data_IF_554435195936
#
_entry.id   IF_554435195936
#
_cell.length_a   1.000
_cell.length_b   1.000
_cell.length_c   1.000
_cell.angle_alpha   90.00
_cell.angle_beta   90.00
_cell.angle_gamma   90.00
#
_symmetry.space_group_name_H-M   'P 1'
#
loop_
_entity.id
_entity.type
_entity.pdbx_description
1 polymer ?
#
# COMPACT_ATOMS: atom_id res chain seq x y z
N UNK A 1 -52.24 6.18 -83.39
CA UNK A 1 -51.23 5.93 -82.62
C UNK A 1 -50.94 6.55 -81.54
N UNK A 2 -51.36 5.75 -80.20
CA UNK A 2 -51.08 6.13 -79.00
C UNK A 2 -52.21 6.53 -78.07
N UNK A 3 -52.77 5.80 -77.12
CA UNK A 3 -53.82 5.12 -76.26
C UNK A 3 -53.61 5.74 -74.65
N UNK A 4 -53.81 6.29 -74.28
CA UNK A 4 -54.09 6.46 -72.84
C UNK A 4 -55.08 6.85 -71.89
N UNK A 5 -56.38 6.18 -71.42
CA UNK A 5 -56.49 5.35 -70.50
C UNK A 5 -56.26 6.34 -68.86
N UNK A 6 -57.28 6.55 -68.27
CA UNK A 6 -57.39 6.98 -66.84
C UNK A 6 -57.16 6.01 -65.70
N UNK A 7 -56.46 6.67 -64.72
CA UNK A 7 -56.73 5.94 -63.01
C UNK A 7 -56.55 7.12 -61.86
N UNK A 8 -57.89 7.24 -61.44
CA UNK A 8 -57.58 7.48 -60.14
C UNK A 8 -56.97 6.81 -59.15
N UNK A 9 -56.21 7.17 -57.52
CA UNK A 9 -55.89 6.72 -57.17
C UNK A 9 -55.49 7.49 -55.22
N UNK A 10 -56.05 7.38 -54.83
CA UNK A 10 -56.31 8.12 -53.59
C UNK A 10 -55.00 7.22 -53.03
N UNK A 11 -54.63 8.70 -51.83
CA UNK A 11 -53.39 8.51 -50.95
C UNK A 11 -53.74 7.99 -49.67
N UNK A 12 -53.13 6.83 -49.60
CA UNK A 12 -53.56 6.03 -48.43
C UNK A 12 -52.00 6.03 -47.71
N UNK A 13 -52.24 6.71 -46.18
CA UNK A 13 -51.11 6.92 -45.38
C UNK A 13 -50.60 5.55 -44.36
N UNK A 14 -49.29 5.23 -44.75
CA UNK A 14 -48.69 4.42 -44.30
C UNK A 14 -47.91 4.80 -43.11
N UNK A 15 -48.54 3.65 -41.81
CA UNK A 15 -48.07 3.92 -40.35
C UNK A 15 -46.28 4.03 -40.70
N UNK A 16 -45.19 4.91 -39.78
CA UNK A 16 -44.60 4.49 -38.91
C UNK A 16 -44.38 3.67 -37.89
N UNK A 17 -43.49 2.57 -37.64
CA UNK A 17 -43.23 1.86 -37.21
C UNK A 17 -41.56 2.49 -36.28
N UNK A 18 -41.83 2.41 -35.10
CA UNK A 18 -41.35 2.98 -33.83
C UNK A 18 -39.79 2.50 -33.95
N UNK A 19 -38.77 2.72 -34.28
CA UNK A 19 -37.93 2.59 -34.35
C UNK A 19 -37.58 2.13 -32.61
N UNK A 20 -37.15 1.11 -32.23
CA UNK A 20 -36.85 0.80 -30.69
C UNK A 20 -35.31 1.19 -30.45
N UNK A 21 -35.10 2.31 -29.12
CA UNK A 21 -33.89 2.84 -29.24
C UNK A 21 -33.90 2.18 -28.17
N UNK A 22 -32.76 1.16 -28.80
CA UNK A 22 -31.58 0.03 -27.75
C UNK A 22 -30.94 1.05 -26.89
N UNK A 23 -31.38 1.32 -25.50
CA UNK A 23 -30.74 1.91 -24.36
C UNK A 23 -29.63 0.59 -23.67
N UNK A 24 -28.68 0.59 -24.58
CA UNK A 24 -27.05 0.23 -24.08
C UNK A 24 -27.02 0.53 -23.12
N UNK A 25 -27.42 0.48 -22.49
CA UNK A 25 -26.97 0.25 -20.45
C UNK A 25 -26.10 -0.71 -20.50
N UNK A 26 -24.67 -0.83 -21.24
CA UNK A 26 -23.39 -1.32 -21.02
C UNK A 26 -23.19 -1.32 -19.20
N UNK A 27 -24.39 -2.52 -18.86
CA UNK A 27 -23.41 -2.78 -17.45
C UNK A 27 -22.02 -3.51 -17.90
N UNK A 28 -21.15 -2.70 -17.52
CA UNK A 28 -19.77 -3.21 -17.36
C UNK A 28 -20.07 -4.34 -16.39
N UNK A 29 -20.30 -5.79 -16.36
CA UNK A 29 -20.30 -6.44 -15.46
C UNK A 29 -18.94 -7.01 -14.78
N UNK A 30 -17.70 -5.70 -14.85
CA UNK A 30 -16.46 -5.72 -14.32
C UNK A 30 -16.73 -6.15 -12.56
N UNK A 31 -15.95 -7.65 -12.42
CA UNK A 31 -15.61 -7.87 -11.35
C UNK A 31 -14.87 -6.70 -10.35
N UNK A 32 -14.51 -6.86 -8.77
CA UNK A 32 -13.76 -6.05 -8.26
C UNK A 32 -12.18 -5.89 -8.26
N UNK A 33 -11.41 -5.06 -8.57
CA UNK A 33 -10.17 -5.45 -9.13
C UNK A 33 -9.94 -4.20 -7.88
N UNK A 34 -7.83 -4.81 -7.87
CA UNK A 34 -7.57 -4.47 -6.80
C UNK A 34 -6.92 -3.75 -7.43
N UNK A 35 -6.55 -1.57 -7.27
CA UNK A 35 -5.77 -0.65 -7.94
C UNK A 35 -5.04 -0.18 -6.55
N UNK A 36 -3.73 -0.46 -6.43
CA UNK A 36 -2.59 0.37 -5.83
C UNK A 36 -2.70 1.37 -6.27
N UNK A 37 -2.53 2.84 -5.29
CA UNK A 37 -2.18 4.42 -5.60
C UNK A 37 -0.79 3.87 -6.01
N UNK A 38 -0.72 5.23 -6.96
CA UNK A 38 0.92 5.41 -6.69
C UNK A 38 1.69 5.92 -6.06
N UNK A 39 0.85 6.60 -4.40
CA UNK A 39 1.76 7.08 -3.45
C UNK A 39 2.12 6.10 -2.49
N UNK A 40 1.59 4.46 -2.49
CA UNK A 40 1.19 3.40 -2.33
C UNK A 40 2.68 2.89 -2.36
N UNK A 41 2.68 2.39 -4.10
CA UNK A 41 3.90 2.20 -4.47
C UNK A 41 5.18 3.10 -4.46
N UNK A 42 5.34 3.77 -4.51
CA UNK A 42 6.16 5.06 -4.18
C UNK A 42 6.64 4.77 -2.67
N UNK A 43 6.01 4.65 -1.68
CA UNK A 43 6.00 4.20 -0.38
C UNK A 43 6.67 3.45 0.03
N UNK A 44 6.26 2.58 -1.16
CA UNK A 44 6.88 0.58 -0.81
C UNK A 44 7.75 0.42 -1.49
N UNK A 45 8.28 1.40 -2.38
CA UNK A 45 9.70 1.71 -3.16
C UNK A 45 10.43 1.99 -2.30
N UNK A 46 10.30 3.28 -1.80
CA UNK A 46 11.49 3.66 -0.75
C UNK A 46 11.70 2.75 0.38
N UNK A 47 10.62 2.36 1.36
CA UNK A 47 10.41 2.19 2.83
C UNK A 47 10.95 0.15 2.70
N UNK A 48 11.18 -0.11 1.97
CA UNK A 48 11.55 -2.05 1.33
C UNK A 48 12.70 -1.79 2.24
N UNK A 49 13.56 -1.25 0.85
CA UNK A 49 15.52 -0.92 1.57
C UNK A 49 15.58 -0.45 2.66
N UNK A 50 14.79 0.85 3.17
CA UNK A 50 15.04 1.09 4.49
C UNK A 50 14.76 0.02 5.57
N UNK A 51 13.87 -0.08 5.38
CA UNK A 51 13.48 -1.01 6.82
C UNK A 51 14.17 -2.14 6.92
N UNK A 52 14.72 -3.08 5.50
CA UNK A 52 15.85 -4.12 5.08
C UNK A 52 17.13 -3.57 5.63
N UNK A 53 17.62 -2.63 5.38
CA UNK A 53 18.58 -2.26 6.16
C UNK A 53 19.07 -1.90 7.82
N UNK A 54 17.73 -1.29 8.16
CA UNK A 54 16.95 -1.27 9.46
C UNK A 54 17.00 -2.62 10.28
N UNK A 55 16.58 -3.66 10.05
CA UNK A 55 15.90 -5.02 10.69
C UNK A 55 17.33 -5.91 10.67
N UNK A 56 18.44 -5.83 9.86
CA UNK A 56 19.59 -6.13 9.37
C UNK A 56 20.46 -5.91 10.49
N UNK A 57 20.64 -4.27 10.30
CA UNK A 57 21.26 -3.74 11.46
C UNK A 57 21.14 -4.23 13.03
N UNK A 58 19.67 -4.16 13.58
CA UNK A 58 18.84 -4.82 14.40
C UNK A 58 19.39 -6.26 15.04
N UNK A 59 19.42 -6.92 14.45
CA UNK A 59 19.41 -8.67 14.48
C UNK A 59 20.76 -8.66 14.57
N UNK A 60 21.95 -7.73 13.55
CA UNK A 60 23.01 -8.59 13.54
C UNK A 60 24.08 -8.09 14.15
N UNK A 61 23.20 -7.05 15.64
CA UNK A 61 24.01 -6.57 16.64
C UNK A 61 24.67 -7.46 17.83
N UNK A 62 26.32 -7.16 17.91
CA UNK A 62 26.68 -6.35 17.79
C UNK A 62 27.65 -6.17 16.44
N UNK A 63 27.68 -7.03 15.38
CA UNK A 63 28.59 -7.05 14.76
C UNK A 63 28.25 -5.59 13.72
N UNK A 64 27.21 -5.05 12.88
CA UNK A 64 26.13 -4.05 13.12
C UNK A 64 26.44 -2.83 13.93
N UNK A 65 26.89 -2.52 15.23
CA UNK A 65 27.11 -1.45 15.63
C UNK A 65 28.93 -0.83 15.92
N UNK A 66 28.38 0.62 16.18
CA UNK A 66 29.65 0.70 16.39
C UNK A 66 30.98 0.00 16.95
N UNK A 67 32.38 -0.31 16.39
CA UNK A 67 33.60 -1.02 16.52
C UNK A 67 33.19 -2.60 16.06
N UNK A 68 32.15 -2.91 15.27
CA UNK A 68 31.65 -4.12 14.81
C UNK A 68 32.19 -4.44 13.71
N UNK A 69 32.73 -5.64 13.22
CA UNK A 69 32.99 -6.03 11.66
C UNK A 69 32.10 -5.40 10.48
N UNK A 70 30.89 -5.76 10.79
CA UNK A 70 29.82 -5.22 9.51
C UNK A 70 29.49 -3.62 9.34
N UNK A 71 29.45 -2.63 10.53
CA UNK A 71 29.49 -1.12 10.74
C UNK A 71 29.69 -0.66 9.80
N UNK A 72 31.03 -0.52 9.34
CA UNK A 72 31.76 -0.16 8.21
C UNK A 72 31.20 -1.00 6.77
N UNK A 73 30.69 -0.18 5.65
CA UNK A 73 30.36 1.06 5.34
C UNK A 73 28.61 1.52 5.24
N UNK A 74 28.14 0.31 5.61
CA UNK A 74 26.64 0.85 5.62
C UNK A 74 25.85 1.01 6.49
N UNK A 75 26.22 0.78 7.93
CA UNK A 75 25.70 1.04 9.19
C UNK A 75 26.33 1.73 10.19
N UNK A 76 27.18 2.95 9.42
CA UNK A 76 27.98 4.00 10.34
C UNK A 76 26.91 5.01 10.26
N UNK A 77 25.65 5.63 9.50
CA UNK A 77 24.54 6.31 10.16
C UNK A 77 24.22 6.00 11.61
N UNK A 78 24.09 4.74 11.94
CA UNK A 78 23.89 4.37 13.36
C UNK A 78 24.36 4.42 14.48
N UNK A 79 26.34 4.94 14.28
CA UNK A 79 26.50 5.73 15.17
C UNK A 79 26.33 7.02 15.26
N UNK A 80 25.74 7.52 14.77
CA UNK A 80 24.96 9.26 15.42
C UNK A 80 23.91 8.51 15.92
N UNK A 81 22.86 7.98 15.03
CA UNK A 81 21.43 7.81 15.55
C UNK A 81 21.28 6.72 17.08
N UNK A 82 21.86 5.53 17.25
CA UNK A 82 22.29 5.26 18.14
C UNK A 82 22.76 6.07 19.53
N UNK A 83 23.20 7.56 19.22
CA UNK A 83 23.23 7.99 20.33
C UNK A 83 22.04 9.58 20.49
N UNK A 84 21.43 9.26 19.49
CA UNK A 84 19.88 10.20 19.64
C UNK A 84 18.72 8.80 20.20
N UNK A 85 18.42 8.20 19.77
CA UNK A 85 18.11 7.02 20.32
C UNK A 85 18.52 5.77 20.97
N UNK A 86 19.10 5.60 22.01
CA UNK A 86 19.13 4.77 22.95
C UNK A 86 18.79 3.45 22.76
N UNK A 87 17.55 3.44 22.19
CA UNK A 87 16.86 1.83 22.09
C UNK A 87 17.78 1.44 20.66
N UNK A 88 18.14 1.93 19.71
CA UNK A 88 19.61 1.63 18.53
C UNK A 88 20.59 1.48 19.00
N UNK A 89 21.37 2.00 20.19
CA UNK A 89 22.38 2.08 21.00
C UNK A 89 23.01 1.04 21.92
N UNK A 90 24.20 1.18 22.11
CA UNK A 90 25.11 0.57 23.27
C UNK A 90 23.90 0.37 24.71
N UNK A 91 23.59 1.43 25.04
CA UNK A 91 22.64 1.09 26.42
C UNK A 91 21.64 0.79 26.19
N UNK A 92 20.70 0.37 25.21
CA UNK A 92 19.80 -1.00 24.85
C UNK A 92 20.50 -2.36 24.46
N UNK A 93 21.66 -2.27 23.99
CA UNK A 93 22.19 -3.30 24.43
C UNK A 93 22.50 -4.10 25.34
N UNK A 94 23.02 -3.11 25.81
CA UNK A 94 23.82 -3.83 27.23
C UNK A 94 22.90 -3.93 28.14
N UNK A 95 21.85 -3.40 28.28
CA UNK A 95 20.73 -3.94 29.20
C UNK A 95 20.03 -4.95 28.82
N UNK A 96 20.39 -5.48 27.93
CA UNK A 96 19.29 -6.54 27.20
C UNK A 96 18.13 -6.67 26.66
N UNK A 97 17.77 -5.42 26.35
CA UNK A 97 16.32 -4.63 25.73
C UNK A 97 16.12 -5.42 24.37
N UNK A 98 14.93 -6.33 25.04
CA UNK A 98 14.79 -6.82 23.50
C UNK A 98 13.71 -6.48 22.81
N UNK A 99 13.20 -4.92 22.84
CA UNK A 99 12.11 -4.24 22.20
C UNK A 99 12.70 -3.99 21.31
N UNK A 100 13.88 -3.43 20.22
CA UNK A 100 14.06 -2.92 18.66
C UNK A 100 14.60 -4.12 18.13
N UNK A 101 14.86 -5.62 18.76
CA UNK A 101 15.57 -6.37 18.11
C UNK A 101 13.78 -7.30 17.91
N UNK A 102 12.93 -7.52 18.77
CA UNK A 102 11.09 -7.84 18.66
C UNK A 102 10.73 -7.30 17.45
N UNK A 103 10.74 -5.80 17.37
CA UNK A 103 10.20 -4.40 16.41
C UNK A 103 11.05 -5.27 14.90
N UNK A 104 12.17 -5.48 15.11
CA UNK A 104 12.90 -6.00 13.91
C UNK A 104 12.57 -7.46 13.37
N UNK A 105 12.03 -8.26 14.17
CA UNK A 105 11.69 -9.80 13.77
C UNK A 105 10.43 -8.92 12.72
N UNK A 106 9.51 -8.34 13.22
CA UNK A 106 8.32 -8.13 12.75
C UNK A 106 8.44 -6.69 11.47
N UNK A 107 9.56 -6.73 11.52
CA UNK A 107 10.13 -5.75 10.26
C UNK A 107 10.18 -6.74 9.05
N UNK A 108 11.07 -7.81 9.66
CA UNK A 108 11.05 -9.07 8.41
C UNK A 108 10.14 -9.81 7.77
N UNK A 109 8.51 -10.03 9.03
CA UNK A 109 7.80 -10.38 8.62
C UNK A 109 6.89 -9.26 7.57
N UNK A 110 7.08 -7.99 7.95
CA UNK A 110 6.54 -6.88 7.06
C UNK A 110 6.78 -6.74 6.06
N UNK A 111 8.22 -7.25 5.63
CA UNK A 111 9.06 -6.81 4.38
C UNK A 111 8.64 -8.08 3.46
N UNK A 112 8.76 -9.23 3.76
CA UNK A 112 8.40 -10.59 3.30
C UNK A 112 6.87 -10.12 2.74
N UNK A 113 5.68 -9.67 3.78
CA UNK A 113 4.36 -9.55 3.38
C UNK A 113 4.34 -8.39 1.92
N UNK A 114 5.28 -7.36 2.21
CA UNK A 114 5.16 -6.28 1.17
C UNK A 114 6.04 -7.03 -0.09
N UNK A 115 6.98 -7.73 -0.08
CA UNK A 115 7.86 -8.33 -1.31
C UNK A 115 6.78 -9.43 -2.34
N UNK A 116 5.76 -10.01 -1.41
CA UNK A 116 4.90 -10.56 -1.79
C UNK A 116 3.36 -9.92 -2.30
N UNK A 117 2.94 -9.11 -1.49
CA UNK A 117 2.31 -7.77 -2.51
C UNK A 117 2.67 -7.12 -3.48
N UNK A 118 3.98 -6.69 -3.96
CA UNK A 118 4.55 -6.29 -4.83
C UNK A 118 4.50 -7.55 -6.17
N UNK A 119 5.23 -8.61 -6.05
CA UNK A 119 5.28 -9.49 -6.92
C UNK A 119 3.72 -9.44 -7.15
N UNK A 120 2.91 -9.76 -6.66
CA UNK A 120 1.26 -10.23 -7.33
C UNK A 120 0.69 -8.52 -8.25
N UNK A 121 1.59 -7.75 -7.30
CA UNK A 121 1.08 -6.44 -8.70
C UNK A 121 1.68 -6.28 -9.82
N UNK A 122 3.40 -7.16 -9.53
CA UNK A 122 3.92 -6.85 -11.17
C UNK A 122 3.74 -8.02 -11.77
N UNK A 123 3.40 -9.53 -11.49
CA UNK A 123 2.96 -10.41 -12.33
C UNK A 123 1.79 -10.27 -12.54
N UNK A 124 0.81 -9.97 -11.58
CA UNK A 124 -0.73 -10.14 -11.92
C UNK A 124 -1.32 -8.79 -12.65
N UNK A 125 -0.66 -7.90 -12.30
CA UNK A 125 -1.70 -6.78 -12.47
C UNK A 125 -1.84 -6.61 -14.09
N UNK A 126 -2.85 -6.06 -14.38
CA UNK A 126 -3.15 -6.04 -15.94
C UNK A 126 -3.08 -4.07 -16.16
N UNK A 127 -2.51 -3.40 -17.04
CA UNK A 127 -2.51 -1.91 -17.26
C UNK A 127 -3.80 -1.77 -17.43
N UNK A 128 -4.81 -0.14 -17.52
CA UNK A 128 -5.67 0.29 -17.67
C UNK A 128 -6.10 -0.02 -19.03
N UNK A 129 -6.98 0.44 -19.52
CA UNK A 129 -7.56 0.45 -21.02
C UNK A 129 -6.84 1.55 -21.58
N UNK A 130 -5.71 1.35 -22.63
CA UNK A 130 -5.13 2.19 -23.16
C UNK A 130 -3.53 3.05 -22.50
N UNK A 131 -3.41 2.27 -21.69
CA UNK A 131 -1.76 2.43 -20.86
C UNK A 131 -1.60 1.73 -21.53
N UNK A 132 0.17 2.13 -21.58
CA UNK A 132 1.47 1.49 -22.08
C UNK A 132 1.87 0.22 -21.09
N UNK A 133 1.92 -0.70 -21.98
CA UNK A 133 2.02 -2.21 -21.04
C UNK A 133 3.63 -2.17 -20.32
N UNK A 134 4.09 -1.16 -20.68
CA UNK A 134 5.66 -0.83 -19.92
C UNK A 134 5.93 -0.27 -18.41
N UNK A 135 3.91 0.48 -18.47
CA UNK A 135 4.06 1.32 -17.51
C UNK A 135 4.22 0.33 -15.59
N UNK A 136 4.73 0.82 -14.80
CA UNK A 136 5.08 -0.05 -13.45
C UNK A 136 3.74 0.40 -12.57
N UNK A 137 3.26 1.89 -13.28
CA UNK A 137 1.97 1.97 -12.47
C UNK A 137 0.48 2.63 -12.75
N UNK A 138 -0.42 2.21 -12.65
CA UNK A 138 -1.72 2.37 -13.20
C UNK A 138 -2.38 1.01 -13.88
N UNK A 139 -1.86 -0.22 -12.70
CA UNK A 139 -1.87 -1.63 -12.73
C UNK A 139 -3.20 -2.00 -11.88
N UNK A 140 -3.86 -2.48 -11.96
CA UNK A 140 -5.41 -3.41 -11.43
C UNK A 140 -4.51 -5.37 -11.46
N UNK A 141 -5.20 -5.72 -10.71
CA UNK A 141 -4.82 -7.03 -10.57
C UNK A 141 -6.94 -7.01 -9.87
N UNK A 142 -7.04 -8.59 -10.42
CA UNK A 142 -8.39 -8.90 -11.07
C UNK A 142 -8.59 -10.50 -10.37
N UNK A 143 -9.59 -11.06 -9.78
CA UNK A 143 -9.80 -11.80 -9.27
C UNK A 143 -9.61 -12.79 -7.58
N UNK A 144 -9.38 -13.86 -7.27
CA UNK A 144 -8.77 -14.03 -6.29
C UNK A 144 -7.26 -13.62 -5.57
N UNK A 145 -6.32 -13.21 -7.03
CA UNK A 145 -5.06 -12.54 -6.74
C UNK A 145 -5.26 -11.05 -5.94
N UNK A 146 -6.65 -10.94 -6.43
CA UNK A 146 -6.70 -8.53 -6.00
C UNK A 146 -7.04 -9.49 -4.67
N UNK A 147 -7.56 -9.99 -4.05
CA UNK A 147 -7.94 -10.30 -3.02
C UNK A 147 -7.08 -10.56 -1.98
N UNK A 148 -6.10 -11.67 -2.23
CA UNK A 148 -5.02 -12.64 -1.21
C UNK A 148 -4.19 -10.58 -1.18
N UNK A 149 -3.78 -10.23 -2.87
CA UNK A 149 -3.07 -8.99 -2.12
C UNK A 149 -3.34 -8.26 -0.96
N UNK A 150 -4.92 -7.21 -1.50
CA UNK A 150 -5.21 -6.65 -0.39
C UNK A 150 -5.35 -6.69 0.76
N UNK A 151 -5.61 -7.73 0.89
CA UNK A 151 -5.46 -8.74 2.68
C UNK A 151 -3.78 -8.71 2.73
N UNK A 152 -3.23 -8.87 2.48
CA UNK A 152 -1.63 -9.04 2.94
C UNK A 152 -1.41 -7.75 2.86
N UNK A 153 -1.31 -6.71 1.88
CA UNK A 153 -1.08 -5.21 1.91
C UNK A 153 -1.29 -4.81 3.36
N UNK A 154 -2.96 -4.75 3.39
CA UNK A 154 -3.64 -4.44 4.44
C UNK A 154 -3.27 -4.43 5.70
N UNK A 155 -2.83 -6.13 5.98
CA UNK A 155 -2.37 -6.98 7.32
C UNK A 155 -0.96 -6.55 7.74
N UNK A 156 -0.02 -5.96 6.24
CA UNK A 156 1.52 -5.09 6.30
C UNK A 156 1.32 -3.98 7.20
N UNK A 157 0.32 -3.29 6.20
CA UNK A 157 -0.05 -1.94 6.86
C UNK A 157 -0.32 -1.54 7.90
N UNK A 158 -1.45 -2.12 9.00
CA UNK A 158 -2.00 -2.53 10.23
C UNK A 158 -0.73 -2.45 11.24
N UNK A 159 0.23 -3.88 10.58
CA UNK A 159 1.39 -4.29 11.67
C UNK A 159 2.10 -3.09 11.67
N UNK A 160 2.83 -2.32 10.37
CA UNK A 160 3.65 -1.26 10.42
C UNK A 160 3.00 0.12 11.80
N UNK A 161 1.79 0.17 10.88
CA UNK A 161 1.53 1.29 11.90
C UNK A 161 1.01 0.81 13.45
N UNK A 162 0.48 0.08 13.76
CA UNK A 162 0.46 -0.56 15.69
C UNK A 162 2.00 -0.81 15.85
N UNK A 163 2.82 -1.36 15.61
CA UNK A 163 4.47 -1.59 15.78
C UNK A 163 4.88 0.56 15.56
N UNK A 164 4.55 1.42 15.00
CA UNK A 164 5.39 2.68 15.11
C UNK A 164 4.64 3.39 16.74
N UNK A 165 3.11 3.02 16.75
CA UNK A 165 2.45 3.63 17.68
C UNK A 165 2.79 3.38 19.44
N UNK A 166 2.86 1.56 19.30
CA UNK A 166 3.71 1.08 20.17
C UNK A 166 5.37 2.01 20.58
N UNK A 167 5.90 2.24 19.61
CA UNK A 167 7.31 2.67 19.71
C UNK A 167 7.05 4.02 20.41
N UNK A 168 5.98 4.31 19.68
CA UNK A 168 6.16 5.99 20.55
C UNK A 168 5.40 5.92 21.71
N UNK A 169 4.43 5.36 22.22
CA UNK A 169 4.15 5.13 23.32
C UNK A 169 4.84 3.78 24.33
N UNK A 170 5.81 3.22 24.05
CA UNK A 170 6.61 2.68 24.92
C UNK A 170 7.72 4.22 25.65
N UNK A 171 8.17 5.38 24.65
CA UNK A 171 8.83 5.92 24.96
C UNK A 171 8.31 6.60 25.51
N UNK A 172 6.75 7.32 26.08
CA UNK A 172 5.56 8.19 26.63
C UNK A 172 6.10 7.39 27.91
N UNK A 173 5.71 6.03 28.10
CA UNK A 173 5.40 5.13 29.45
C UNK A 173 6.76 5.19 30.08
N UNK A 174 7.55 5.12 29.07
CA UNK A 174 8.99 4.83 29.76
C UNK A 174 9.88 6.45 30.22
N UNK A 175 8.88 6.85 30.33
CA UNK A 175 9.71 8.56 30.91
C UNK A 175 10.70 9.16 29.97
N UNK A 176 10.65 9.04 28.71
CA UNK A 176 11.45 9.55 27.17
C UNK A 176 12.64 8.61 27.61
N UNK A 177 12.98 7.92 28.16
CA UNK A 177 14.43 7.21 28.81
C UNK A 177 15.54 7.23 27.98
N UNK A 178 14.99 6.68 26.94
CA UNK A 178 15.91 6.87 25.57
C UNK A 178 16.37 7.84 24.38
N UNK A 179 15.52 8.72 24.49
CA UNK A 179 14.98 10.20 23.53
C UNK A 179 15.16 11.55 24.27
N UNK A 180 14.94 11.20 25.90
CA UNK A 180 14.58 12.71 26.77
C UNK A 180 16.28 13.33 26.80
N UNK A 181 16.73 12.93 26.24
CA UNK A 181 18.46 13.47 26.39
C UNK A 181 18.65 14.33 25.33
N UNK A 182 17.67 14.41 24.16
CA UNK A 182 18.11 15.50 22.77
C UNK A 182 17.97 16.74 23.25
N UNK A 183 18.54 17.25 22.57
CA UNK A 183 18.23 18.83 22.08
C UNK A 183 16.51 18.71 21.44
N UNK A 184 15.87 19.43 21.59
CA UNK A 184 14.52 19.55 20.83
C UNK A 184 14.69 19.51 19.31
N UNK A 185 15.57 20.28 18.50
CA UNK A 185 15.91 20.15 17.32
C UNK A 185 16.62 18.64 17.07
N UNK A 186 17.74 18.09 17.88
CA UNK A 186 17.30 16.80 17.18
C UNK A 186 16.23 16.23 17.24
N UNK A 187 15.70 16.17 18.60
CA UNK A 187 14.59 15.23 18.43
C UNK A 187 13.97 15.39 17.47
N UNK A 188 13.51 16.40 17.24
CA UNK A 188 12.39 16.69 15.76
C UNK A 188 13.08 16.45 14.46
N UNK A 189 13.82 16.29 14.67
CA UNK A 189 14.94 16.15 13.07
C UNK A 189 15.15 14.82 12.83
N UNK A 190 15.67 13.61 14.19
CA UNK A 190 16.33 12.51 13.90
C UNK A 190 15.40 11.79 14.41
N UNK A 191 14.61 11.92 15.15
CA UNK A 191 13.16 10.97 15.81
C UNK A 191 11.95 11.53 15.31
N UNK A 192 11.57 12.42 15.51
CA UNK A 192 9.81 12.64 15.80
C UNK A 192 9.64 12.92 14.21
N UNK A 193 10.29 13.98 12.71
CA UNK A 193 10.10 13.38 11.44
C UNK A 193 10.18 12.50 10.87
N UNK A 194 11.55 11.28 10.90
CA UNK A 194 11.08 9.86 10.65
C UNK A 194 10.22 9.17 11.29
N UNK A 195 10.00 9.16 12.24
CA UNK A 195 9.01 8.21 12.86
C UNK A 195 7.85 8.56 12.14
N UNK A 196 7.57 9.50 12.65
CA UNK A 196 6.12 10.43 12.35
C UNK A 196 6.01 9.73 10.59
N UNK A 197 6.74 9.73 9.75
CA UNK A 197 6.27 9.59 8.33
C UNK A 197 5.94 7.91 8.28
N UNK A 198 6.41 7.10 8.99
CA UNK A 198 6.15 5.56 9.24
C UNK A 198 4.53 5.42 9.66
N UNK A 199 4.15 6.78 10.66
CA UNK A 199 2.60 6.91 10.75
C UNK A 199 1.98 6.96 9.46
N UNK A 200 2.04 8.36 9.24
CA UNK A 200 1.83 8.78 7.76
C UNK A 200 1.59 7.61 6.83
N UNK A 201 2.49 7.12 5.99
CA UNK A 201 2.33 6.30 5.13
C UNK A 201 1.87 5.02 5.40
N UNK A 202 2.33 4.34 6.49
CA UNK A 202 1.11 3.45 6.61
C UNK A 202 0.04 3.42 7.06
N UNK A 203 -0.59 4.08 7.84
CA UNK A 203 -1.86 4.88 8.25
C UNK A 203 -2.85 5.48 6.33
N UNK A 204 -1.93 6.14 5.68
CA UNK A 204 -2.43 6.31 4.59
C UNK A 204 -2.82 4.60 3.83
N UNK A 205 -1.66 4.21 4.27
CA UNK A 205 -1.99 2.38 3.53
C UNK A 205 -2.84 1.98 3.73
N UNK A 206 -3.28 1.52 5.18
CA UNK A 206 -4.19 1.01 5.83
C UNK A 206 -5.64 1.58 5.41
N UNK A 207 -5.77 3.19 5.30
CA UNK A 207 -7.21 3.54 4.96
C UNK A 207 -7.19 2.86 3.80
N UNK A 208 -6.38 3.22 2.79
CA UNK A 208 -6.23 3.06 1.13
C UNK A 208 -7.39 1.75 0.96
N UNK A 209 -6.02 0.77 1.29
CA UNK A 209 -6.11 -0.97 0.74
C UNK A 209 -7.33 -0.99 1.46
N UNK A 210 -8.07 -0.76 2.92
CA UNK A 210 -8.95 -0.86 3.12
C UNK A 210 -9.94 -0.65 2.32
N UNK A 211 -10.29 0.47 2.17
CA UNK A 211 -11.53 1.02 1.65
C UNK A 211 -11.99 0.47 0.30
N UNK A 212 -10.62 -0.19 -0.51
CA UNK A 212 -10.39 -1.21 -1.74
C UNK A 212 -11.18 -1.98 -1.47
N UNK A 213 -10.71 -2.97 -0.36
CA UNK A 213 -11.42 -4.17 0.17
C UNK A 213 -13.19 -4.00 0.48
N UNK A 214 -13.62 -3.01 0.76
CA UNK A 214 -14.72 -2.48 1.57
C UNK A 214 -15.34 -2.29 0.01
N UNK A 215 -14.84 -2.00 -1.02
CA UNK A 215 -15.55 -1.51 -2.36
C UNK A 215 -15.74 -3.07 -2.73
N UNK A 216 -14.83 -4.12 -2.84
CA UNK A 216 -15.01 -5.22 -3.18
C UNK A 216 -16.39 -6.31 -2.69
N UNK A 217 -16.71 -6.02 -1.55
CA UNK A 217 -17.40 -6.81 -0.45
C UNK A 217 -18.72 -6.16 -0.80
N UNK A 218 -18.76 -4.57 -1.05
CA UNK A 218 -20.01 -3.87 -1.16
C UNK A 218 -20.93 -4.05 -2.74
N UNK A 219 -19.75 -4.52 -3.68
CA UNK A 219 -20.05 -4.67 -4.99
C UNK A 219 -20.58 -6.25 -4.86
N UNK A 220 -20.08 -7.38 -4.04
CA UNK A 220 -20.19 -8.66 -4.05
C UNK A 220 -21.54 -8.67 -3.08
N UNK A 221 -22.13 -8.04 -2.32
CA UNK A 221 -23.29 -7.86 -1.79
C UNK A 221 -25.11 -7.65 -2.84
N UNK A 222 -24.01 -6.23 -3.51
CA UNK A 222 -24.96 -5.66 -4.47
C UNK A 222 -25.49 -6.19 -5.57
N UNK A 223 -24.10 -7.77 -5.87
CA UNK A 223 -24.54 -8.75 -6.99
C UNK A 223 -25.52 -9.61 -6.47
N UNK A 224 -25.44 -10.18 -5.30
CA UNK A 224 -26.21 -11.23 -4.72
C UNK A 224 -27.90 -10.51 -4.20
N UNK A 225 -27.92 -9.85 -3.92
CA UNK A 225 -28.85 -9.03 -3.96
C UNK A 225 -29.87 -8.70 -5.46
N UNK A 226 -29.83 -9.09 -6.52
CA UNK A 226 -30.06 -9.16 -8.08
C UNK A 226 -30.31 -10.12 -8.57
N UNK A 227 -29.37 -11.60 -7.85
CA UNK A 227 -29.97 -13.32 -7.82
C UNK A 227 -30.72 -13.62 -7.41
#
# INVERSE_FOLDING_TARGET
MVTTRSSTTTDGVSPTSPRAVANGHSSSSGGWKHAPTNWTLGWLVFSLPLVTWDFIYCLFRPWTMPGGAWHWPLWTPYELYGTVDYVYGWPAFNENNGFTSAQAVLNVIETIAYVYYLRVYLTDGKPAKGASPSSWTGKSIEGSAAGKAALVGFAAAVMTLSKTVLYWLNEYYSNYRNIGHNSLQDLLFLWIIPNGAWLVGSGYMTISIGNDILRGLSLATSRSKRD
#
